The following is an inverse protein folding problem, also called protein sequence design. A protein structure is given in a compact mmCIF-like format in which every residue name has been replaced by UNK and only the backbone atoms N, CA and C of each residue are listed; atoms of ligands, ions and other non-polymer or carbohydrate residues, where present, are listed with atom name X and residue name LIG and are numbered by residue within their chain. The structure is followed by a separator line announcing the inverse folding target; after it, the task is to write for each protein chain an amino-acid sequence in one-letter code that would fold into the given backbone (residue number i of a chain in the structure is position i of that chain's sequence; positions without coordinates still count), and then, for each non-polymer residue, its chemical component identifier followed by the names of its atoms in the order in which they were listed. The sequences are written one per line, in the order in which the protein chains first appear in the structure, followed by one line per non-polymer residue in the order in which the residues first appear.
data_IF_992186337269
#
_entry.id   IF_992186337269
#
_cell.length_a   1.000
_cell.length_b   1.000
_cell.length_c   1.000
_cell.angle_alpha   90.00
_cell.angle_beta   90.00
_cell.angle_gamma   90.00
#
_symmetry.space_group_name_H-M   'P 1'
#
loop_
_entity.id
_entity.type
_entity.pdbx_description
1 polymer ?
#
# COMPACT_ATOMS: atom_id res chain seq x y z
N UNK A 1 7.91 -12.36 -14.74
CA UNK A 1 7.88 -12.56 -13.28
C UNK A 1 7.52 -11.35 -12.48
N UNK A 2 7.13 -11.48 -11.32
CA UNK A 2 6.75 -10.39 -10.61
C UNK A 2 7.57 -9.52 -10.13
N UNK A 3 9.16 -9.75 -10.07
CA UNK A 3 10.24 -8.79 -9.60
C UNK A 3 10.36 -8.02 -11.42
N UNK A 4 10.50 -8.65 -12.20
CA UNK A 4 10.94 -8.53 -13.38
C UNK A 4 9.53 -7.21 -13.70
N UNK A 5 8.35 -7.61 -13.58
CA UNK A 5 7.46 -6.66 -13.60
C UNK A 5 7.19 -5.10 -12.60
N UNK A 6 7.70 -5.41 -11.38
CA UNK A 6 7.94 -4.18 -10.29
C UNK A 6 9.35 -3.31 -10.79
N UNK A 7 10.42 -4.05 -11.55
CA UNK A 7 11.59 -2.78 -11.85
C UNK A 7 10.76 -2.18 -12.85
N UNK A 8 10.33 -3.27 -13.94
CA UNK A 8 9.72 -2.32 -15.08
C UNK A 8 8.28 -1.11 -14.74
N UNK A 9 7.86 -1.29 -14.09
CA UNK A 9 7.02 -0.49 -13.66
C UNK A 9 7.73 1.04 -12.71
N UNK A 10 8.78 0.25 -12.00
CA UNK A 10 9.49 1.37 -11.25
C UNK A 10 10.14 2.28 -12.57
N UNK A 11 10.86 1.55 -13.32
CA UNK A 11 11.86 2.15 -14.24
C UNK A 11 10.59 3.17 -15.30
N UNK A 12 9.39 2.95 -15.46
CA UNK A 12 8.36 3.58 -16.47
C UNK A 12 7.92 4.64 -15.38
N UNK A 13 7.74 4.59 -13.94
CA UNK A 13 7.69 5.95 -13.09
C UNK A 13 9.09 7.09 -13.32
N UNK A 14 10.20 6.34 -13.45
CA UNK A 14 10.76 7.37 -13.00
C UNK A 14 11.07 7.98 -14.64
N UNK A 15 11.18 7.26 -15.80
CA UNK A 15 11.32 7.96 -17.26
C UNK A 15 9.73 8.54 -17.67
N UNK A 16 9.08 8.98 -16.39
CA UNK A 16 7.62 9.59 -16.70
C UNK A 16 6.57 9.05 -18.56
N UNK A 17 6.74 7.71 -17.90
CA UNK A 17 6.34 7.05 -19.21
C UNK A 17 4.74 7.06 -18.70
N UNK A 18 4.22 7.52 -17.54
CA UNK A 18 2.81 7.57 -16.40
C UNK A 18 2.02 9.18 -16.93
N UNK A 19 1.59 9.29 -18.42
CA UNK A 19 1.46 10.72 -18.27
C UNK A 19 0.24 10.71 -18.19
N UNK A 20 -0.79 9.57 -18.24
CA UNK A 20 -2.54 9.97 -18.13
C UNK A 20 -2.67 9.83 -16.62
N UNK A 21 -3.56 10.79 -16.40
CA UNK A 21 -4.13 11.14 -14.96
C UNK A 21 -5.56 11.29 -15.11
N UNK A 22 -6.47 10.58 -14.44
CA UNK A 22 -8.07 11.04 -13.75
C UNK A 22 -8.60 11.61 -12.99
N UNK A 23 -10.17 11.58 -13.10
CA UNK A 23 -10.67 12.43 -11.69
C UNK A 23 -10.88 10.96 -10.89
N UNK A 24 -10.57 10.02 -10.00
CA UNK A 24 -10.91 8.91 -9.28
C UNK A 24 -11.62 8.96 -8.31
N UNK A 25 -12.70 8.34 -7.87
CA UNK A 25 -13.72 7.96 -6.70
C UNK A 25 -12.66 6.95 -6.24
N UNK A 26 -11.57 6.80 -4.95
CA UNK A 26 -11.00 5.55 -3.87
C UNK A 26 -11.66 5.15 -3.53
N UNK A 27 -12.96 5.27 -3.04
CA UNK A 27 -14.10 4.65 -2.18
C UNK A 27 -14.27 3.96 -3.29
N UNK A 28 -14.71 3.80 -4.38
CA UNK A 28 -14.95 3.16 -5.78
C UNK A 28 -14.13 1.87 -5.97
N UNK A 29 -12.98 2.63 -6.14
CA UNK A 29 -11.40 1.61 -6.43
C UNK A 29 -11.17 0.45 -5.31
N UNK A 30 -11.19 0.96 -4.71
CA UNK A 30 -11.18 -0.07 -3.05
C UNK A 30 -12.43 -1.29 -3.36
N UNK A 31 -14.01 -0.59 -3.64
CA UNK A 31 -14.76 -1.37 -3.32
C UNK A 31 -15.03 -2.43 -4.48
N UNK A 32 -13.98 -2.23 -5.59
CA UNK A 32 -14.39 -3.09 -6.70
C UNK A 32 -13.31 -4.06 -6.33
N UNK A 33 -12.10 -3.87 -5.80
CA UNK A 33 -10.78 -4.19 -5.51
C UNK A 33 -10.83 -5.54 -4.27
N UNK A 34 -12.29 -5.10 -3.12
CA UNK A 34 -12.30 -5.84 -1.98
C UNK A 34 -12.27 -7.55 -2.37
N UNK A 35 -12.98 -7.91 -3.08
CA UNK A 35 -13.30 -9.56 -3.49
C UNK A 35 -11.29 -9.89 -3.58
N UNK A 36 -10.79 -9.16 -4.34
CA UNK A 36 -9.42 -9.78 -4.79
C UNK A 36 -8.28 -9.71 -3.42
N UNK A 37 -8.66 -8.11 -2.91
CA UNK A 37 -7.93 -7.94 -1.41
C UNK A 37 -8.36 -8.80 -0.49
N UNK A 38 -9.74 -9.30 -0.19
CA UNK A 38 -10.38 -10.41 0.52
C UNK A 38 -9.14 -11.74 0.52
N UNK A 39 -9.52 -11.95 -0.54
CA UNK A 39 -8.59 -13.12 -1.42
C UNK A 39 -6.91 -13.33 -1.11
N UNK A 40 -6.26 -12.29 -1.27
CA UNK A 40 -5.22 -11.92 -0.32
C UNK A 40 -5.00 -12.17 0.90
N UNK A 41 -6.08 -11.61 2.11
CA UNK A 41 -6.10 -11.47 3.20
C UNK A 41 -6.38 -12.79 3.85
N UNK A 42 -6.33 -13.98 2.99
CA UNK A 42 -7.32 -15.25 3.71
C UNK A 42 -6.23 -15.56 4.73
N UNK A 43 -7.09 -16.01 6.00
CA UNK A 43 -6.82 -16.29 6.72
C UNK A 43 -6.61 -15.09 8.23
N UNK A 44 -7.03 -14.01 7.39
CA UNK A 44 -6.73 -12.91 8.04
C UNK A 44 -8.66 -12.52 8.04
N UNK A 45 -8.42 -10.78 9.30
CA UNK A 45 -9.91 -10.50 9.14
C UNK A 45 -9.91 -9.14 8.57
N UNK A 46 -10.21 -8.97 7.28
CA UNK A 46 -10.00 -7.59 6.63
C UNK A 46 -11.10 -7.00 7.38
N UNK A 47 -11.01 -5.48 7.75
CA UNK A 47 -11.76 -4.62 7.92
C UNK A 47 -11.58 -3.20 7.57
N UNK A 48 -12.46 -2.85 7.16
CA UNK A 48 -12.90 -1.91 6.47
C UNK A 48 -13.63 -0.29 7.12
N UNK A 49 -13.11 0.80 7.05
CA UNK A 49 -13.35 1.85 7.78
C UNK A 49 -13.21 2.65 7.02
N UNK A 50 -14.44 2.91 6.43
CA UNK A 50 -14.74 3.81 5.66
C UNK A 50 -15.89 5.42 6.35
N UNK A 51 -14.57 6.16 6.54
CA UNK A 51 -15.73 7.65 6.76
C UNK A 51 -15.72 8.84 5.90
N UNK A 52 -16.02 8.21 5.10
CA UNK A 52 -16.54 9.26 3.69
C UNK A 52 -17.22 8.30 2.36
N UNK A 53 -18.01 8.78 2.01
CA UNK A 53 -18.86 8.02 1.20
C UNK A 53 -18.17 8.12 -0.26
N UNK A 54 -17.43 8.65 -0.36
CA UNK A 54 -16.81 9.31 -1.38
C UNK A 54 -15.07 9.95 -1.32
N UNK A 55 -14.17 9.59 -1.96
CA UNK A 55 -13.46 10.43 -2.33
C UNK A 55 -12.71 10.85 -3.31
N UNK A 56 -12.82 12.02 -4.04
CA UNK A 56 -12.08 12.16 -5.55
C UNK A 56 -11.05 12.68 -5.68
N UNK A 57 -9.86 12.31 -6.19
CA UNK A 57 -8.58 12.71 -6.48
C UNK A 57 -8.09 12.16 -7.95
N UNK A 58 -7.37 13.39 -8.50
CA UNK A 58 -6.43 12.72 -9.76
C UNK A 58 -5.25 12.02 -9.39
N UNK A 59 -5.17 10.94 -10.53
CA UNK A 59 -4.66 10.05 -10.43
C UNK A 59 -4.26 9.09 -11.66
N UNK A 60 -2.94 8.76 -11.35
CA UNK A 60 -3.29 7.08 -12.65
C UNK A 60 -3.72 5.95 -12.22
N UNK A 61 -4.94 5.16 -12.81
CA UNK A 61 -5.53 4.57 -12.27
C UNK A 61 -4.65 3.04 -12.03
N UNK A 62 -4.34 2.65 -12.80
CA UNK A 62 -3.28 1.04 -12.50
C UNK A 62 -2.20 2.17 -11.40
N UNK A 63 -1.62 2.74 -11.71
CA UNK A 63 -0.67 3.18 -10.51
C UNK A 63 -1.05 3.14 -9.11
N UNK A 64 -2.57 3.74 -8.74
CA UNK A 64 -3.35 3.89 -7.63
C UNK A 64 -3.52 1.93 -7.28
N UNK A 65 -3.65 1.56 -8.12
CA UNK A 65 -4.10 0.03 -7.54
C UNK A 65 -3.24 -0.81 -7.15
N UNK A 66 -1.69 -0.87 -8.06
CA UNK A 66 -0.44 -1.05 -8.00
C UNK A 66 -0.04 -1.23 -6.25
N UNK A 67 -0.19 0.60 -5.98
CA UNK A 67 -0.01 1.07 -4.74
C UNK A 67 -0.70 0.41 -3.64
N UNK A 68 -1.94 0.32 -3.44
CA UNK A 68 -3.34 -0.62 -3.14
C UNK A 68 -2.67 -1.96 -2.94
N UNK A 69 -2.70 -2.81 -3.76
CA UNK A 69 -2.01 -3.93 -3.76
C UNK A 69 -0.95 -4.19 -3.19
N UNK A 70 0.31 -3.45 -3.21
CA UNK A 70 1.36 -3.66 -2.32
C UNK A 70 1.06 -2.84 -0.90
N UNK A 71 0.54 -2.20 -0.45
CA UNK A 71 0.31 -2.16 0.78
C UNK A 71 -0.35 -3.13 1.61
N UNK A 72 -1.58 -3.81 1.05
CA UNK A 72 -2.39 -4.76 1.17
C UNK A 72 -1.18 -6.50 0.87
N UNK A 73 -0.44 -6.47 0.33
CA UNK A 73 0.36 -7.43 0.73
C UNK A 73 1.35 -7.63 1.38
N UNK A 74 2.15 -6.14 1.69
CA UNK A 74 2.69 -5.99 2.80
C UNK A 74 2.01 -6.34 4.67
N UNK A 75 1.12 -5.61 4.20
CA UNK A 75 0.09 -5.50 5.60
C UNK A 75 0.03 -7.60 5.60
N UNK A 76 -0.21 -8.09 4.84
CA UNK A 76 -0.70 -9.38 5.10
C UNK A 76 0.77 -10.60 5.34
N UNK A 77 2.06 -9.82 4.39
CA UNK A 77 3.22 -10.41 5.39
C UNK A 77 4.01 -10.26 6.75
N UNK A 78 3.42 -9.04 7.08
CA UNK A 78 4.33 -8.60 8.41
C UNK A 78 2.96 -9.00 9.21
N UNK A 79 2.11 -9.69 8.94
CA UNK A 79 0.81 -9.63 10.12
C UNK A 79 0.81 -10.80 10.94
N UNK A 80 0.94 -11.17 12.03
CA UNK A 80 0.86 -11.87 12.83
C UNK A 80 -0.78 -13.25 12.72
N UNK A 81 -0.15 -14.93 13.06
CA UNK A 81 -1.38 -15.77 12.69
C UNK A 81 -2.79 -14.91 13.26
N UNK A 82 -3.76 -15.30 12.91
CA UNK A 82 -5.10 -14.80 13.03
C UNK A 82 -5.24 -13.16 13.28
N UNK A 83 -4.53 -12.57 13.03
CA UNK A 83 -4.29 -11.07 13.10
C UNK A 83 -5.56 -10.51 12.26
N UNK A 84 -5.55 -9.43 11.96
CA UNK A 84 -6.38 -8.48 11.14
C UNK A 84 -5.50 -7.83 10.53
N UNK A 85 -6.09 -6.70 9.40
CA UNK A 85 -5.90 -5.76 8.34
C UNK A 85 -6.62 -4.68 7.98
N UNK A 86 -6.96 -3.37 8.28
CA UNK A 86 -7.63 -2.36 8.38
C UNK A 86 -7.25 -1.85 7.76
N UNK A 87 -8.20 -1.41 6.65
CA UNK A 87 -8.19 -0.07 5.22
C UNK A 87 -9.40 1.14 5.52
N UNK A 88 -8.55 1.78 6.04
CA UNK A 88 -9.49 3.33 6.13
C UNK A 88 -9.60 4.33 5.62
N UNK A 89 -10.47 5.10 5.32
CA UNK A 89 -10.80 5.97 4.17
C UNK A 89 -11.37 7.13 5.22
N UNK A 90 -10.52 8.61 5.22
CA UNK A 90 -11.21 9.08 5.31
C UNK A 90 -10.42 10.65 4.05
N UNK A 91 -11.02 11.92 5.12
CA UNK A 91 -10.84 12.81 3.53
C UNK A 91 -9.52 13.53 3.75
N UNK A 92 -9.14 13.02 2.28
CA UNK A 92 -7.71 13.21 1.64
C UNK A 92 -6.33 11.90 2.12
N UNK A 93 -7.13 11.30 2.71
CA UNK A 93 -6.47 9.80 3.55
C UNK A 93 -6.23 8.37 3.33
N UNK A 94 -5.66 7.99 3.02
CA UNK A 94 -5.91 6.33 3.13
C UNK A 94 -5.26 5.77 3.65
N UNK A 95 -5.89 4.80 4.68
CA UNK A 95 -4.60 4.43 6.10
C UNK A 95 -4.51 2.44 5.68
N UNK A 96 -3.63 1.83 5.97
CA UNK A 96 -3.57 -0.04 5.84
C UNK A 96 -2.56 -0.46 7.18
N UNK A 97 -3.41 -0.14 8.34
CA UNK A 97 -2.70 -1.11 8.65
C UNK A 97 -2.73 -2.63 9.18
N UNK A 98 -1.85 -3.23 9.84
CA UNK A 98 -1.88 -4.77 10.45
C UNK A 98 -1.21 -4.75 11.49
N UNK A 99 -1.66 -5.80 12.45
CA UNK A 99 -1.63 -6.32 13.42
C UNK A 99 -0.04 -6.87 13.19
N UNK A 100 0.74 -7.18 14.19
CA UNK A 100 1.86 -8.01 14.00
C UNK A 100 2.53 -8.49 15.38
N UNK A 101 3.60 -9.19 15.36
CA UNK A 101 4.15 -9.95 16.81
C UNK A 101 5.57 -9.56 16.34
N UNK A 102 5.82 -8.10 15.23
CA UNK A 102 7.36 -7.61 15.30
C UNK A 102 7.38 -6.52 15.74
N UNK A 103 8.69 -6.00 15.88
CA UNK A 103 9.08 -4.51 16.55
C UNK A 103 8.57 -3.70 15.19
N UNK A 104 8.72 -2.26 15.44
CA UNK A 104 8.56 -1.62 14.53
C UNK A 104 9.67 -1.69 13.31
N UNK A 105 9.59 -1.19 12.28
CA UNK A 105 10.05 -1.46 10.83
C UNK A 105 10.80 0.36 11.31
N UNK A 106 12.88 0.27 10.03
CA UNK A 106 13.27 0.99 10.09
C UNK A 106 12.61 1.77 9.15
N UNK A 107 12.25 3.25 9.88
CA UNK A 107 11.32 4.17 8.96
C UNK A 107 12.23 4.98 7.74
N UNK A 108 13.40 5.12 7.38
CA UNK A 108 14.47 5.31 6.72
C UNK A 108 14.63 4.19 5.96
N UNK A 109 14.67 3.01 5.92
CA UNK A 109 15.07 1.63 5.30
C UNK A 109 13.96 1.16 4.58
N UNK A 110 12.94 1.42 5.03
CA UNK A 110 11.16 0.55 4.38
C UNK A 110 11.18 1.03 3.30
N UNK A 111 11.57 2.51 2.54
CA UNK A 111 10.97 2.78 1.28
C UNK A 111 11.62 2.38 0.21
N UNK A 112 13.33 1.93 0.91
CA UNK A 112 14.60 1.70 -0.21
C UNK A 112 14.31 0.15 -0.79
N UNK A 113 14.63 0.62 -2.36
CA UNK A 113 14.22 -0.75 -2.56
C UNK A 113 15.36 -1.75 -2.62
N UNK A 114 15.00 -3.30 -2.69
CA UNK A 114 15.88 -4.41 -2.24
C UNK A 114 15.54 -4.15 -0.42
N UNK A 115 15.23 -3.34 0.32
CA UNK A 115 15.40 -3.67 1.32
C UNK A 115 14.64 -4.41 2.22
N UNK A 116 14.77 -5.77 2.81
CA UNK A 116 14.05 -6.70 3.79
C UNK A 116 14.52 -6.81 5.09
N UNK A 117 13.33 -6.24 6.10
CA UNK A 117 13.89 -6.26 7.43
C UNK A 117 14.80 -7.75 7.88
N UNK A 118 14.30 -8.73 7.36
CA UNK A 118 14.76 -10.15 7.50
C UNK A 118 14.93 -10.53 6.41
N UNK A 119 16.11 -11.91 6.28
CA UNK A 119 15.74 -12.81 5.58
C UNK A 119 14.64 -14.11 5.52
N UNK A 120 14.02 -13.97 6.96
CA UNK A 120 12.35 -14.38 6.71
C UNK A 120 11.46 -14.14 6.27
N UNK A 121 11.51 -12.50 6.17
CA UNK A 121 10.43 -12.00 5.02
C UNK A 121 10.45 -12.39 3.77
N UNK A 122 9.25 -12.77 2.96
CA UNK A 122 9.08 -13.38 1.94
C UNK A 122 9.15 -11.85 1.01
N UNK A 123 9.26 -12.03 -0.30
CA UNK A 123 9.51 -11.17 -1.07
C UNK A 123 10.71 -10.31 -2.05
N UNK A 124 10.58 -9.44 -2.83
CA UNK A 124 11.80 -9.30 -3.53
C UNK A 124 12.28 -7.70 -2.66
N UNK A 125 11.53 -6.65 -1.57
CA UNK A 125 11.91 -6.13 -1.11
C UNK A 125 11.61 -4.63 -2.54
N UNK A 126 10.76 -4.89 -3.41
CA UNK A 126 9.93 -3.80 -4.18
C UNK A 126 8.84 -2.92 -3.56
N UNK A 127 8.07 -3.80 -2.66
CA UNK A 127 6.61 -3.88 -2.54
C UNK A 127 6.45 -2.35 -1.90
N UNK A 128 7.17 -1.80 -1.00
CA UNK A 128 7.31 -0.54 -0.28
C UNK A 128 8.23 0.58 -1.05
N UNK A 129 8.41 0.05 -1.58
CA UNK A 129 9.51 1.40 -2.90
C UNK A 129 8.54 1.59 -4.43
N UNK A 130 7.66 0.62 -4.34
CA UNK A 130 6.55 0.92 -5.38
C UNK A 130 5.35 2.07 -4.69
N UNK A 131 5.27 1.88 -3.68
CA UNK A 131 4.17 2.41 -2.68
C UNK A 131 4.73 4.00 -2.14
N UNK A 132 6.31 4.02 -2.28
CA UNK A 132 6.81 5.58 -2.10
C UNK A 132 6.79 5.96 -3.24
N UNK A 133 7.51 5.47 -4.99
CA UNK A 133 7.37 5.62 -6.07
C UNK A 133 6.01 6.16 -6.80
N UNK A 134 4.88 5.45 -6.45
CA UNK A 134 3.64 5.86 -6.65
C UNK A 134 3.30 7.62 -6.08
N UNK A 135 3.02 7.46 -4.76
CA UNK A 135 3.27 8.83 -3.79
C UNK A 135 4.14 9.61 -4.95
N UNK A 136 5.50 9.56 -4.77
CA UNK A 136 6.45 10.86 -5.65
C UNK A 136 5.77 11.15 -6.67
N UNK A 137 6.08 10.57 -7.44
CA UNK A 137 4.82 10.43 -8.47
C UNK A 137 3.52 11.24 -9.05
N UNK A 138 2.72 11.41 -7.96
CA UNK A 138 1.61 12.09 -7.74
C UNK A 138 1.34 13.17 -7.05
N UNK A 139 2.55 13.54 -6.18
CA UNK A 139 2.84 14.72 -5.09
C UNK A 139 2.14 14.12 -3.90
N UNK A 140 1.85 12.96 -3.10
CA UNK A 140 1.20 12.55 -2.17
C UNK A 140 2.13 11.91 -1.30
N UNK A 141 1.96 11.95 -0.16
CA UNK A 141 2.75 12.10 1.49
C UNK A 141 2.60 10.35 1.63
N UNK A 142 3.39 9.82 1.81
CA UNK A 142 3.69 8.38 2.80
C UNK A 142 4.13 8.61 3.89
N UNK A 143 3.45 8.39 5.08
CA UNK A 143 3.78 8.02 6.43
C UNK A 143 4.25 6.48 6.83
N UNK A 144 4.66 5.97 7.74
CA UNK A 144 4.91 5.02 8.39
C UNK A 144 4.60 5.30 10.14
N UNK A 145 4.43 4.45 10.46
CA UNK A 145 4.25 4.15 12.22
C UNK A 145 3.56 2.92 12.81
N UNK A 146 4.62 2.97 13.94
CA UNK A 146 3.70 1.82 14.38
C UNK A 146 3.44 2.56 16.17
N UNK A 147 2.61 1.70 16.71
CA UNK A 147 1.70 1.84 17.95
C UNK A 147 0.87 0.27 18.27
N UNK A 148 1.04 -0.27 19.14
CA UNK A 148 0.32 -1.42 19.97
C UNK A 148 0.29 -2.70 19.19
N UNK A 149 1.76 -2.63 18.74
CA UNK A 149 1.40 -4.21 17.73
C UNK A 149 0.98 -4.36 16.56
N UNK A 150 0.88 -3.04 16.17
CA UNK A 150 0.35 -2.77 14.81
C UNK A 150 1.07 -1.63 13.80
N UNK A 151 1.45 -1.89 12.80
CA UNK A 151 2.56 -1.47 11.98
C UNK A 151 0.97 -0.24 10.87
N UNK A 152 1.09 0.80 10.05
CA UNK A 152 0.38 1.79 9.77
C UNK A 152 1.08 2.52 9.05
N UNK A 153 0.45 2.55 7.89
CA UNK A 153 0.61 3.05 6.65
C UNK A 153 0.05 3.96 5.89
N UNK A 154 -0.06 4.95 5.65
CA UNK A 154 -0.81 6.23 5.47
C UNK A 154 -0.02 6.81 4.38
N UNK A 155 -1.14 6.94 3.37
CA UNK A 155 -1.21 7.87 2.00
C UNK A 155 -1.95 9.27 2.28
N UNK A 156 -1.04 9.98 2.32
CA UNK A 156 -2.11 11.43 1.97
C UNK A 156 -2.09 11.93 0.61
N UNK A 157 -3.44 12.16 0.20
CA UNK A 157 -3.68 12.68 -1.30
C UNK A 157 -3.82 14.00 -1.20
N UNK A 158 -2.44 15.06 -1.65
CA UNK A 158 -2.70 16.47 -1.72
C UNK A 158 -2.83 16.95 -3.16
#
# INVERSE_FOLDING_TARGET
SRLNRNLLLLAKMENNQFSRTESINVVAVIKELLPYLESLSEGLVLKKDFLVNSLSIKANRPLLESMINNLIVNAVRHNKSDGEITVALSDKQLMVSNTSDEEALDKELIFNRFYRPSEKVKGNGLGLAIVKAVCDYHGWKISYTYSDGKHEFTVIFL
#
